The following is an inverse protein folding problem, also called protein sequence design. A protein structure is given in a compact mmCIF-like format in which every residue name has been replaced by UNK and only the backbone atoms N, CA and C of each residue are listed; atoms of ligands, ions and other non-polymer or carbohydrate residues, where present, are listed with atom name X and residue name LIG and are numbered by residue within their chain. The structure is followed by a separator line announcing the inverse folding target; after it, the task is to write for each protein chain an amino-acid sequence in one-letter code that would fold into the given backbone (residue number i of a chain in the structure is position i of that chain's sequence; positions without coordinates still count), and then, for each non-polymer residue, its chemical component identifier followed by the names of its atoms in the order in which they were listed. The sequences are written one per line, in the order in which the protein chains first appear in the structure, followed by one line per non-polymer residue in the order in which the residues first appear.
data_IF_745463369139
#
_entry.id   IF_745463369139
#
_cell.length_a   1.000
_cell.length_b   1.000
_cell.length_c   1.000
_cell.angle_alpha   90.00
_cell.angle_beta   90.00
_cell.angle_gamma   90.00
#
_symmetry.space_group_name_H-M   'P 1'
#
loop_
_entity.id
_entity.type
_entity.pdbx_description
1 polymer ?
#
# COMPACT_ATOMS: atom_id res chain seq x y z
N UNK A 1 -19.93 -4.69 -10.41
CA UNK A 1 -18.75 -3.91 -10.45
C UNK A 1 -17.78 -3.74 -9.60
N UNK A 2 -16.89 -4.27 -9.94
CA UNK A 2 -15.17 -4.20 -8.93
C UNK A 2 -14.48 -3.47 -9.22
N UNK A 3 -13.96 -2.27 -8.80
CA UNK A 3 -12.55 -1.53 -9.01
C UNK A 3 -11.41 -2.56 -8.61
N UNK A 4 -10.32 -1.89 -8.75
CA UNK A 4 -9.44 -2.79 -8.18
C UNK A 4 -8.18 -1.61 -8.13
N UNK A 5 -7.18 -1.30 -7.03
CA UNK A 5 -6.42 -0.46 -6.83
C UNK A 5 -4.87 -2.03 -6.70
N UNK A 6 -4.04 -1.15 -7.65
CA UNK A 6 -2.97 -1.98 -7.84
C UNK A 6 -1.44 -0.93 -6.82
N UNK A 7 -1.01 -1.85 -6.99
CA UNK A 7 0.00 -0.92 -5.69
C UNK A 7 1.28 -1.66 -5.77
N UNK A 8 2.44 -1.24 -6.26
CA UNK A 8 3.79 -2.01 -6.33
C UNK A 8 4.53 -1.28 -5.44
N UNK A 9 5.09 -1.74 -4.55
CA UNK A 9 5.76 -1.34 -3.12
C UNK A 9 6.83 -2.22 -3.15
N UNK A 10 8.44 -1.38 -2.60
CA UNK A 10 9.88 -1.99 -2.19
C UNK A 10 9.45 -1.55 -0.76
N UNK A 11 10.22 -2.63 0.21
CA UNK A 11 10.02 -2.20 1.35
C UNK A 11 11.08 -2.57 2.16
N UNK A 12 11.51 -2.21 3.40
CA UNK A 12 12.40 -2.87 4.14
C UNK A 12 11.57 -2.79 5.43
N UNK A 13 10.85 -4.06 5.77
CA UNK A 13 10.33 -4.88 6.88
C UNK A 13 9.05 -3.79 7.15
N UNK A 14 8.36 -4.32 7.03
CA UNK A 14 6.97 -3.15 6.97
C UNK A 14 5.70 -4.08 6.81
N UNK A 15 4.57 -3.64 7.94
CA UNK A 15 3.00 -3.66 6.90
C UNK A 15 2.61 -2.80 6.46
N UNK A 16 2.06 -2.48 5.24
CA UNK A 16 1.21 -1.58 4.58
C UNK A 16 -0.11 -1.65 5.42
N UNK A 17 -1.04 -1.07 5.27
CA UNK A 17 -2.84 -0.81 5.47
C UNK A 17 -2.63 0.45 4.71
N UNK A 18 -4.37 -0.02 3.67
CA UNK A 18 -4.74 1.13 2.72
C UNK A 18 -5.83 1.03 3.37
N UNK A 19 -6.36 2.04 3.28
CA UNK A 19 -8.02 2.86 3.48
C UNK A 19 -8.19 3.87 2.25
N UNK A 20 -9.58 3.80 2.37
CA UNK A 20 -10.53 4.61 1.08
C UNK A 20 -11.38 5.37 1.95
N UNK A 21 -11.44 6.83 1.78
CA UNK A 21 -11.94 8.02 2.02
C UNK A 21 -12.30 8.26 3.66
N UNK A 22 -11.60 7.27 4.91
CA UNK A 22 -11.77 7.62 5.94
C UNK A 22 -9.98 6.84 6.41
N UNK A 23 -9.30 7.29 7.17
CA UNK A 23 -8.16 7.28 7.79
C UNK A 23 -8.62 6.44 9.02
N UNK A 24 -9.36 6.58 9.39
CA UNK A 24 -9.52 5.67 10.69
C UNK A 24 -10.34 4.43 10.96
N UNK A 25 -11.07 3.97 9.48
CA UNK A 25 -11.53 2.73 9.64
C UNK A 25 -10.80 1.56 10.09
N UNK A 26 -11.97 0.77 10.83
CA UNK A 26 -11.28 -0.35 11.80
C UNK A 26 -12.04 -1.34 11.18
N UNK A 27 -11.71 -3.06 10.76
CA UNK A 27 -10.42 -3.31 10.52
C UNK A 27 -9.89 -1.95 9.18
N UNK A 28 -8.67 -2.23 8.41
CA UNK A 28 -8.50 -1.45 7.16
C UNK A 28 -9.38 -2.01 6.23
N UNK A 29 -9.24 -1.71 5.25
CA UNK A 29 -9.76 -2.07 4.31
C UNK A 29 -8.97 -3.31 3.09
N UNK A 30 -7.50 -2.89 3.56
CA UNK A 30 -6.17 -3.57 3.38
C UNK A 30 -5.36 -3.27 4.22
N UNK A 31 -4.79 -4.79 4.28
CA UNK A 31 -3.69 -5.29 5.20
C UNK A 31 -2.54 -6.11 4.65
N UNK A 32 -1.13 -6.27 4.07
CA UNK A 32 -0.44 -7.09 4.37
C UNK A 32 0.26 -7.44 4.97
N UNK A 33 0.82 -8.54 5.35
CA UNK A 33 1.41 -9.39 6.34
C UNK A 33 3.15 -8.42 6.51
N UNK A 34 3.74 -8.52 7.07
CA UNK A 34 5.24 -8.27 7.58
C UNK A 34 6.11 -8.56 6.16
N UNK A 35 6.25 -7.25 5.27
CA UNK A 35 7.04 -7.75 4.02
C UNK A 35 8.79 -7.07 4.14
N UNK A 36 9.16 -7.51 3.37
CA UNK A 36 10.42 -6.53 3.09
C UNK A 36 11.35 -7.28 4.41
N UNK A 37 12.13 -8.83 4.03
CA UNK A 37 12.85 -8.79 5.13
C UNK A 37 14.35 -8.26 4.04
N UNK A 38 14.28 -7.53 3.39
CA UNK A 38 15.87 -6.92 2.44
C UNK A 38 15.63 -5.43 2.88
N UNK A 39 17.55 -5.39 3.03
CA UNK A 39 17.66 -4.03 3.41
C UNK A 39 18.38 -3.17 1.99
N UNK A 40 17.09 -2.97 1.12
CA UNK A 40 17.21 -2.16 0.02
C UNK A 40 17.38 -0.77 0.19
N UNK A 41 16.76 -0.08 1.38
CA UNK A 41 16.86 1.47 1.50
C UNK A 41 18.54 1.82 2.06
N UNK A 42 18.55 0.65 3.34
CA UNK A 42 19.73 0.69 3.84
C UNK A 42 21.08 0.75 3.16
N UNK A 43 21.07 0.29 1.93
CA UNK A 43 21.81 0.37 0.83
C UNK A 43 22.08 1.08 0.02
N UNK A 44 21.00 2.17 -0.15
CA UNK A 44 21.06 2.94 -1.35
C UNK A 44 20.88 2.16 -2.61
N UNK A 45 20.51 1.07 -2.98
CA UNK A 45 20.11 0.16 -3.56
C UNK A 45 18.98 -0.22 -4.51
N UNK A 46 18.64 0.47 -5.68
CA UNK A 46 18.00 -0.07 -6.64
C UNK A 46 17.63 -1.37 -7.15
N UNK A 47 17.31 -2.00 -6.28
CA UNK A 47 17.10 -3.51 -6.79
C UNK A 47 16.88 -4.31 -5.13
N UNK A 48 15.55 -3.49 -4.69
CA UNK A 48 14.79 -4.03 -3.76
C UNK A 48 13.84 -5.13 -4.15
N UNK A 49 13.10 -6.43 -2.82
CA UNK A 49 12.59 -7.28 -3.63
C UNK A 49 10.85 -6.42 -3.80
N UNK A 50 10.93 -6.42 -5.08
CA UNK A 50 9.16 -5.71 -5.11
C UNK A 50 7.97 -6.95 -5.28
N UNK A 51 6.70 -6.20 -4.38
CA UNK A 51 5.89 -6.86 -4.30
C UNK A 51 4.31 -5.84 -4.45
N UNK A 52 3.89 -6.76 -5.91
CA UNK A 52 2.84 -6.02 -6.52
C UNK A 52 1.96 -6.85 -5.24
N UNK A 53 0.86 -5.46 -5.09
CA UNK A 53 -0.51 -5.90 -4.73
C UNK A 53 -1.64 -5.43 -5.38
N UNK A 54 -2.79 -6.32 -5.65
CA UNK A 54 -3.85 -5.79 -5.96
C UNK A 54 -5.16 -5.60 -4.95
N UNK A 55 -5.64 -4.88 -4.98
CA UNK A 55 -7.03 -4.55 -3.94
C UNK A 55 -8.01 -4.38 -4.69
N UNK A 56 -8.90 -5.11 -4.74
CA UNK A 56 -10.56 -5.39 -4.97
C UNK A 56 -10.90 -4.15 -3.87
N UNK A 57 -11.33 -2.92 -4.35
CA UNK A 57 -11.98 -1.91 -3.96
C UNK A 57 -13.87 -2.04 -3.82
N UNK A 58 -14.51 -2.11 -3.01
CA UNK A 58 -15.80 -2.14 -2.63
C UNK A 58 -16.30 -0.56 -3.39
N UNK A 59 -17.25 -0.33 -4.12
CA UNK A 59 -18.09 0.55 -4.44
C UNK A 59 -18.64 1.79 -3.10
N UNK A 60 -18.92 0.54 -2.35
CA UNK A 60 -19.22 1.14 -1.26
C UNK A 60 -18.15 1.93 -0.08
N UNK A 61 -16.70 2.00 -0.61
CA UNK A 61 -15.72 2.64 -0.04
C UNK A 61 -15.41 3.59 -0.74
N UNK A 62 -16.04 4.06 -1.80
CA UNK A 62 -16.12 5.40 -3.15
C UNK A 62 -17.36 6.35 -2.85
N UNK A 63 -16.78 7.33 -2.88
CA UNK A 63 -18.08 8.40 -3.22
C UNK A 63 -18.01 9.16 -4.39
N UNK A 64 -19.18 9.59 -4.38
CA UNK A 64 -18.89 10.76 -6.23
C UNK A 64 -18.47 11.65 -5.46
N UNK A 65 -17.46 12.28 -6.76
CA UNK A 65 -16.25 13.64 -6.81
C UNK A 65 -15.20 12.51 -6.04
N UNK A 66 -14.40 13.30 -5.50
CA UNK A 66 -12.75 13.55 -4.71
C UNK A 66 -13.07 11.72 -3.99
N UNK A 67 -12.03 10.94 -4.32
CA UNK A 67 -11.65 9.68 -3.46
C UNK A 67 -10.33 9.93 -3.16
N UNK A 68 -10.05 10.13 -1.46
CA UNK A 68 -8.54 10.26 -0.83
C UNK A 68 -8.22 8.43 -0.57
N UNK A 69 -7.04 8.05 -1.11
CA UNK A 69 -6.59 6.75 -0.20
C UNK A 69 -5.40 6.86 0.59
N UNK A 70 -5.39 6.44 1.73
CA UNK A 70 -4.55 6.58 2.94
C UNK A 70 -3.58 5.41 2.57
N UNK A 71 -2.22 5.66 2.66
CA UNK A 71 -1.43 4.14 2.97
C UNK A 71 -0.84 4.50 4.40
N UNK A 72 -0.84 3.97 4.90
CA UNK A 72 -0.01 3.79 6.35
C UNK A 72 0.95 2.82 6.17
N UNK A 73 2.38 2.57 6.82
CA UNK A 73 3.16 2.39 7.30
C UNK A 73 3.16 2.00 8.65
N UNK A 74 2.97 0.79 9.43
CA UNK A 74 2.86 0.30 10.53
C UNK A 74 3.37 -0.04 11.20
N UNK A 75 5.50 0.28 10.76
CA UNK A 75 6.50 0.19 11.30
C UNK A 75 7.24 1.22 10.79
N UNK A 76 8.05 1.91 11.57
CA UNK A 76 8.96 2.78 11.88
C UNK A 76 10.01 2.88 12.88
N UNK A 77 10.56 1.75 13.16
CA UNK A 77 11.15 1.61 14.44
C UNK A 77 12.64 2.27 14.29
N UNK A 78 12.77 1.97 13.05
CA UNK A 78 14.15 2.18 12.65
C UNK A 78 14.74 3.49 11.66
N UNK A 79 15.27 3.76 11.13
CA UNK A 79 15.82 5.20 9.98
C UNK A 79 15.57 4.04 8.72
N UNK A 80 16.30 3.25 8.76
CA UNK A 80 15.47 2.64 7.41
C UNK A 80 14.64 1.32 7.20
N UNK A 81 13.83 1.47 8.08
CA UNK A 81 12.10 0.92 7.83
C UNK A 81 11.47 1.67 7.20
N UNK A 82 10.88 1.64 5.82
CA UNK A 82 10.58 2.21 4.92
C UNK A 82 9.71 1.57 3.64
N UNK A 83 8.95 2.25 3.17
CA UNK A 83 8.65 1.81 1.90
C UNK A 83 8.83 2.99 0.87
N UNK A 84 9.29 2.09 -0.44
CA UNK A 84 9.56 2.81 -2.04
C UNK A 84 8.72 2.74 -2.64
N UNK A 85 7.53 3.62 -2.87
CA UNK A 85 6.49 2.96 -4.12
C UNK A 85 7.28 3.39 -5.43
N UNK A 86 6.69 2.33 -6.44
CA UNK A 86 7.01 2.46 -7.66
C UNK A 86 5.81 2.64 -8.49
N UNK A 87 4.79 2.01 -8.26
CA UNK A 87 3.94 2.14 -8.83
C UNK A 87 2.43 2.23 -7.98
N UNK A 88 1.93 3.34 -8.31
CA UNK A 88 0.35 3.01 -7.87
C UNK A 88 -0.87 3.05 -9.14
N UNK A 89 -1.79 2.33 -9.09
CA UNK A 89 -2.68 2.56 -10.30
C UNK A 89 -4.40 2.19 -9.70
N UNK A 90 -5.36 3.39 -10.02
CA UNK A 90 -6.98 2.66 -9.73
C UNK A 90 -7.39 2.26 -10.98
N UNK A 91 -7.75 1.20 -10.73
CA UNK A 91 -8.56 0.84 -12.51
C UNK A 91 -9.93 0.69 -12.17
N UNK A 92 -11.08 0.91 -12.91
CA UNK A 92 -12.14 0.74 -13.11
C UNK A 92 -12.08 -1.41 -13.79
N UNK A 93 -13.30 -1.42 -13.02
CA UNK A 93 -13.75 -3.13 -13.62
C UNK A 93 -13.72 -2.81 -15.10
N UNK A 94 -12.82 -3.20 -16.03
CA UNK A 94 -12.84 -3.95 -17.12
C UNK A 94 -14.48 -4.54 -17.65
#
# INVERSE_FOLDING_TARGET
YKSSVNITVTSVFLALKVRFNNPKVQPAHFMTELIGRDNSIARHGIHGLYWLFSIDVDSSWLVEGDNVIFLTQTRSETPFQGVMYDYIRLESPA
#
